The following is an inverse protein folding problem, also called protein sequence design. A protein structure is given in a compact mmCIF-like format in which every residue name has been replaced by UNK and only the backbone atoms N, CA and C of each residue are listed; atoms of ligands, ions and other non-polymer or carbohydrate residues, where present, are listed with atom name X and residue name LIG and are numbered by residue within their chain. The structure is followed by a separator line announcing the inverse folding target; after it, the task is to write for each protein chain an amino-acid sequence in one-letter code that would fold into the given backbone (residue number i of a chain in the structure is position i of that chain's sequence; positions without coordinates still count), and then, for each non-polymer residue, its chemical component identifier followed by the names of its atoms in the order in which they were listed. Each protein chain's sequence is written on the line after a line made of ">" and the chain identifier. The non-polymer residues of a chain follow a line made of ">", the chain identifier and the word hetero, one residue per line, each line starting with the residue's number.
data_IF_371147766692
#
_entry.id   IF_371147766692
#
_cell.length_a   1.000
_cell.length_b   1.000
_cell.length_c   1.000
_cell.angle_alpha   90.00
_cell.angle_beta   90.00
_cell.angle_gamma   90.00
#
_symmetry.space_group_name_H-M   'P 1'
#
loop_
_entity.id
_entity.type
_entity.pdbx_description
1 polymer ?
#
# COMPACT_ATOMS: atom_id res chain seq x y z
N UNK A 1 -8.19 -1.49 23.32
CA UNK A 1 -7.32 -0.97 22.85
C UNK A 1 -7.12 -0.57 20.83
N UNK A 2 -6.57 0.41 20.56
CA UNK A 2 -6.23 0.54 19.01
C UNK A 2 -5.09 0.14 18.63
N UNK A 3 -4.58 -0.65 17.80
CA UNK A 3 -3.57 -1.02 16.96
C UNK A 3 -2.87 0.51 16.19
N UNK A 4 -1.68 0.23 16.71
CA UNK A 4 -0.73 1.37 15.68
C UNK A 4 -0.66 0.54 14.30
N UNK A 5 -0.62 1.09 13.37
CA UNK A 5 -0.94 0.70 12.36
C UNK A 5 0.73 1.74 11.33
N UNK A 6 2.06 1.34 11.69
CA UNK A 6 3.15 1.58 11.01
C UNK A 6 3.80 1.03 9.74
N UNK A 7 2.84 0.23 9.38
CA UNK A 7 2.82 -0.92 8.05
C UNK A 7 1.40 -1.23 7.21
N UNK A 8 1.10 -0.70 6.19
CA UNK A 8 -0.62 -0.73 5.46
C UNK A 8 0.37 -1.96 3.53
N UNK A 9 -0.46 -2.67 3.92
CA UNK A 9 -0.37 -3.07 2.00
C UNK A 9 -1.79 -2.97 1.19
N UNK A 10 -1.70 -2.84 0.13
CA UNK A 10 -2.89 -2.73 -0.62
C UNK A 10 -2.14 -3.34 -2.07
N UNK A 11 -3.49 -3.54 -2.74
CA UNK A 11 -3.31 -4.17 -4.11
C UNK A 11 -4.16 -3.13 -5.31
N UNK A 12 -3.63 -2.71 -6.24
CA UNK A 12 -3.85 -2.26 -7.18
C UNK A 12 -4.26 -2.33 -8.60
N UNK A 13 -4.97 -2.26 -9.24
CA UNK A 13 -5.27 -2.91 -10.78
C UNK A 13 -4.96 -2.02 -11.91
N UNK A 14 -5.05 -2.37 -12.90
CA UNK A 14 -4.83 -1.08 -14.11
C UNK A 14 -5.43 -0.18 -14.35
N UNK A 15 -6.80 -0.76 -14.26
CA UNK A 15 -7.50 -0.21 -14.79
C UNK A 15 -9.50 -0.29 -14.20
N UNK A 16 -10.05 -0.02 -13.61
CA UNK A 16 -10.84 -0.09 -13.09
C UNK A 16 -12.26 -0.82 -13.83
N UNK A 17 -12.61 -2.36 -13.35
CA UNK A 17 -13.73 -2.72 -13.86
C UNK A 17 -15.11 -1.87 -14.65
N UNK A 18 -15.91 -2.07 -15.38
CA UNK A 18 -16.77 -1.00 -15.68
C UNK A 18 -18.13 -1.70 -15.20
N UNK A 19 -17.82 -2.87 -14.48
CA UNK A 19 -18.98 -3.51 -13.30
C UNK A 19 -18.79 -3.10 -12.40
N UNK A 20 -18.02 -2.29 -11.74
CA UNK A 20 -17.42 -2.09 -10.64
C UNK A 20 -18.38 -0.77 -9.93
N UNK A 21 -19.19 -0.96 -8.79
CA UNK A 21 -20.19 -0.03 -8.39
C UNK A 21 -19.37 1.22 -8.00
N UNK A 22 -18.26 1.19 -7.65
CA UNK A 22 -17.60 2.47 -7.65
C UNK A 22 -16.94 2.95 -8.85
N UNK A 23 -17.08 4.19 -9.49
CA UNK A 23 -17.14 4.92 -10.39
C UNK A 23 -15.37 5.53 -10.59
N UNK A 24 -14.96 5.43 -9.36
CA UNK A 24 -14.00 5.63 -9.27
C UNK A 24 -12.91 5.06 -8.20
N UNK A 25 -11.54 5.13 -8.32
CA UNK A 25 -10.77 3.97 -7.75
C UNK A 25 -9.61 4.62 -8.30
N UNK A 26 -8.46 4.09 -7.26
CA UNK A 26 -6.71 3.67 -7.11
C UNK A 26 -6.48 2.89 -8.20
N UNK A 27 -5.89 3.75 -9.27
CA UNK A 27 -5.44 2.53 -10.37
C UNK A 27 -3.65 2.81 -10.38
N UNK A 28 -2.78 1.55 -10.56
CA UNK A 28 -1.34 1.51 -11.00
C UNK A 28 -0.79 2.84 -11.11
N UNK A 29 -1.17 3.31 -12.76
CA UNK A 29 -0.89 4.80 -13.11
C UNK A 29 -1.23 5.80 -12.28
N UNK A 30 -2.89 6.20 -11.35
CA UNK A 30 -2.52 7.34 -10.39
C UNK A 30 -1.77 6.70 -9.14
N UNK A 31 -1.33 5.55 -8.61
CA UNK A 31 -0.42 5.60 -7.22
C UNK A 31 1.13 5.62 -7.97
N UNK A 32 1.44 5.42 -8.75
CA UNK A 32 2.54 6.09 -9.50
C UNK A 32 2.80 7.35 -9.18
N UNK A 33 1.58 8.36 -10.16
CA UNK A 33 1.78 9.82 -10.50
C UNK A 33 1.82 10.01 -8.88
N UNK A 34 0.76 9.94 -7.98
CA UNK A 34 1.06 10.53 -6.63
C UNK A 34 1.91 10.47 -6.18
N UNK A 35 2.87 9.20 -6.25
CA UNK A 35 4.02 8.77 -5.50
C UNK A 35 5.30 9.43 -6.13
N UNK A 36 5.62 9.53 -7.47
CA UNK A 36 5.97 10.31 -7.70
C UNK A 36 5.78 11.71 -7.77
N UNK A 37 4.64 12.70 -7.10
CA UNK A 37 4.29 14.12 -7.11
C UNK A 37 4.28 14.40 -8.45
N UNK A 38 4.03 13.52 -9.33
CA UNK A 38 3.04 14.54 -10.44
C UNK A 38 2.31 15.20 -10.52
N UNK A 39 2.53 16.10 -11.04
CA UNK A 39 1.31 17.84 -11.15
C UNK A 39 0.18 17.59 -11.01
N UNK A 40 -0.48 17.73 -10.30
CA UNK A 40 -2.14 17.40 -10.17
C UNK A 40 -2.56 16.24 -9.15
N UNK A 41 -1.70 15.47 -8.98
CA UNK A 41 -1.96 14.30 -8.46
C UNK A 41 -1.58 13.89 -6.78
N UNK A 42 -0.95 15.17 -6.54
CA UNK A 42 -0.16 15.30 -4.93
C UNK A 42 -1.14 16.53 -4.16
N UNK A 43 -2.62 16.85 -4.39
CA UNK A 43 -2.92 17.61 -3.69
C UNK A 43 -3.25 17.64 -2.39
N UNK A 44 -2.47 16.89 -1.72
CA UNK A 44 -2.64 17.02 0.16
C UNK A 44 -1.09 17.62 0.14
N UNK A 45 0.18 17.22 -0.03
CA UNK A 45 1.00 17.60 0.32
C UNK A 45 1.60 19.08 -0.22
N UNK A 46 1.85 19.80 1.02
CA UNK A 46 2.30 21.55 1.15
C UNK A 46 3.05 21.93 -0.20
N UNK A 47 4.34 20.98 -0.37
CA UNK A 47 5.31 21.50 -0.87
C UNK A 47 5.93 19.84 -1.53
N UNK A 48 5.38 19.59 -2.88
CA UNK A 48 5.91 18.70 -2.83
C UNK A 48 7.70 18.46 -3.45
N UNK A 49 8.33 17.63 -2.86
CA UNK A 49 9.51 17.20 -3.23
C UNK A 49 10.19 15.90 -3.92
N UNK A 50 10.99 16.19 -4.64
CA UNK A 50 12.03 14.85 -5.28
C UNK A 50 11.87 13.57 -4.48
N UNK A 51 10.96 12.58 -5.46
CA UNK A 51 11.26 11.05 -4.37
C UNK A 51 12.37 10.51 -4.00
N UNK A 52 13.20 10.20 -2.76
CA UNK A 52 14.38 9.58 -3.00
C UNK A 52 14.10 8.19 -3.22
N UNK A 53 15.10 7.65 -3.58
CA UNK A 53 14.96 6.03 -4.17
C UNK A 53 15.38 5.23 -3.34
N UNK A 54 15.48 4.40 -2.55
CA UNK A 54 15.56 3.37 -1.59
C UNK A 54 16.37 2.15 -2.12
N UNK A 55 15.29 1.73 -2.91
CA UNK A 55 15.84 0.05 -3.51
C UNK A 55 14.94 -0.30 -5.02
N UNK A 56 15.45 -0.91 -5.58
CA UNK A 56 14.27 -1.56 -7.12
C UNK A 56 15.28 -0.38 -8.10
N UNK A 57 13.97 -0.21 -9.22
CA UNK A 57 14.44 0.50 -9.71
C UNK A 57 13.25 2.20 -10.10
N UNK A 58 14.00 3.21 -10.82
CA UNK A 58 13.22 4.17 -10.91
C UNK A 58 11.60 4.03 -10.87
N UNK A 59 10.85 4.81 -10.36
CA UNK A 59 9.17 4.69 -9.74
C UNK A 59 8.24 4.64 -11.40
N UNK A 60 8.92 5.52 -12.18
CA UNK A 60 8.44 6.24 -13.42
C UNK A 60 8.35 5.12 -14.14
N UNK A 61 9.24 4.21 -14.36
CA UNK A 61 9.55 3.37 -14.86
C UNK A 61 8.47 2.05 -14.73
N UNK A 62 8.09 1.95 -13.37
CA UNK A 62 7.43 0.72 -12.62
C UNK A 62 6.16 0.52 -14.13
N UNK A 63 5.45 1.79 -14.83
CA UNK A 63 3.92 1.49 -15.61
C UNK A 63 4.73 0.45 -16.98
N UNK A 64 5.95 0.38 -17.36
CA UNK A 64 6.67 0.14 -18.40
C UNK A 64 7.10 -0.97 -18.26
N UNK A 65 7.67 -1.78 -17.21
CA UNK A 65 7.81 -2.62 -16.78
C UNK A 65 6.88 -3.90 -16.24
N UNK A 66 5.66 -3.49 -15.94
CA UNK A 66 4.21 -4.12 -15.73
C UNK A 66 3.70 -4.37 -17.00
N UNK A 67 3.96 -3.36 -18.14
CA UNK A 67 3.11 -3.79 -19.51
C UNK A 67 3.89 -5.13 -20.04
N UNK A 68 5.51 -4.91 -19.72
CA UNK A 68 6.19 -5.85 -20.11
C UNK A 68 6.24 -7.26 -19.72
N UNK A 69 5.91 -7.30 -18.19
CA UNK A 69 6.18 -8.28 -17.48
C UNK A 69 4.33 -9.09 -17.78
N UNK A 70 3.22 -8.14 -18.24
CA UNK A 70 2.11 -8.72 -18.54
C UNK A 70 1.62 -9.43 -19.77
N UNK A 71 2.79 -8.90 -20.80
CA UNK A 71 2.99 -9.53 -22.28
C UNK A 71 3.42 -10.69 -21.94
N UNK A 72 4.67 -10.67 -21.55
CA UNK A 72 5.57 -12.14 -21.41
C UNK A 72 4.61 -13.09 -20.78
N UNK A 73 3.29 -12.94 -19.61
CA UNK A 73 2.76 -13.51 -19.02
C UNK A 73 1.64 -14.40 -19.31
N UNK A 74 1.06 -13.68 -20.87
CA UNK A 74 0.08 -14.26 -20.83
C UNK A 74 0.33 -15.65 -21.17
N UNK A 75 -0.88 -16.30 -20.38
CA UNK A 75 -1.12 -17.71 -20.37
C UNK A 75 -1.61 -18.60 -21.74
N UNK A 76 -1.11 -19.52 -22.72
CA UNK A 76 -1.51 -20.34 -23.20
C UNK A 76 -3.16 -20.89 -22.99
N UNK A 77 -4.09 -21.27 -23.94
CA UNK A 77 -5.18 -21.27 -22.93
C UNK A 77 -6.05 -22.23 -24.30
N UNK A 78 -6.52 -23.72 -24.37
CA UNK A 78 -7.21 -23.92 -24.99
C UNK A 78 -8.16 -23.38 -25.99
N UNK A 79 -7.96 -22.90 -27.12
CA UNK A 79 -9.41 -22.22 -27.85
C UNK A 79 -10.61 -23.69 -27.91
N UNK A 80 -11.18 -23.68 -27.57
CA UNK A 80 -12.32 -24.54 -27.77
C UNK A 80 -13.48 -24.46 -28.73
N UNK A 81 -12.78 -23.14 -29.71
CA UNK A 81 -13.74 -23.70 -31.19
C UNK A 81 -12.93 -23.60 -32.05
N UNK A 82 -11.88 -23.46 -32.15
CA UNK A 82 -10.68 -23.50 -33.45
C UNK A 82 -9.92 -24.59 -32.95
N UNK A 83 -9.40 -25.34 -31.84
CA UNK A 83 -8.51 -26.32 -31.38
C UNK A 83 -7.08 -25.70 -31.48
N UNK A 84 -6.71 -25.38 -30.74
CA UNK A 84 -5.16 -24.66 -30.47
C UNK A 84 -4.80 -24.52 -29.12
N UNK A 85 -3.63 -23.98 -29.15
CA UNK A 85 -3.48 -22.85 -28.18
C UNK A 85 -3.61 -21.62 -28.04
N UNK A 86 -4.47 -20.72 -27.51
CA UNK A 86 -4.66 -19.44 -27.56
C UNK A 86 -3.77 -18.81 -26.31
N UNK A 87 -3.02 -17.57 -26.62
CA UNK A 87 -2.07 -16.80 -25.43
C UNK A 87 -3.44 -15.73 -24.98
N UNK A 88 -4.37 -15.86 -23.77
CA UNK A 88 -4.88 -14.53 -23.16
C UNK A 88 -4.12 -14.07 -22.39
N UNK A 89 -4.29 -12.78 -22.57
CA UNK A 89 -3.97 -11.59 -22.37
C UNK A 89 -4.56 -11.54 -20.87
N UNK A 90 -3.81 -10.71 -19.82
CA UNK A 90 -3.99 -10.67 -18.62
C UNK A 90 -4.82 -10.02 -18.53
N UNK A 91 -6.33 -10.14 -17.48
CA UNK A 91 -7.48 -8.97 -17.73
C UNK A 91 -7.16 -7.61 -17.66
N UNK A 92 -7.79 -6.58 -17.89
CA UNK A 92 -7.36 -5.34 -17.61
C UNK A 92 -7.77 -4.85 -15.98
N UNK A 93 -8.61 -5.33 -15.60
CA UNK A 93 -8.75 -5.10 -13.87
C UNK A 93 -8.80 -6.12 -13.35
N UNK A 94 -7.55 -6.92 -13.22
CA UNK A 94 -6.56 -7.78 -12.90
C UNK A 94 -5.42 -6.79 -11.84
N UNK A 95 -5.72 -7.01 -10.36
CA UNK A 95 -4.76 -6.44 -9.60
C UNK A 95 -3.54 -7.08 -9.49
N UNK A 96 -2.79 -6.03 -10.19
CA UNK A 96 -1.33 -6.61 -10.39
C UNK A 96 -0.13 -5.63 -10.18
N UNK A 97 -0.21 -4.64 -9.07
CA UNK A 97 0.61 -4.01 -7.94
C UNK A 97 0.11 -3.93 -6.95
N UNK A 98 1.22 -5.04 -5.64
CA UNK A 98 1.19 -4.59 -4.69
C UNK A 98 1.83 -3.77 -4.51
N UNK A 99 1.24 -2.63 -3.20
CA UNK A 99 1.61 -1.39 -2.92
C UNK A 99 1.96 -1.67 -1.11
N UNK A 100 3.09 -1.27 -0.44
CA UNK A 100 3.34 -0.96 1.06
C UNK A 100 3.72 0.10 0.93
N UNK A 101 3.40 0.36 2.40
CA UNK A 101 3.58 1.86 2.78
C UNK A 101 4.10 1.62 4.76
N UNK A 102 5.44 1.73 4.53
CA UNK A 102 5.96 1.88 6.14
C UNK A 102 6.70 3.30 6.48
N UNK A 103 5.82 3.69 7.47
CA UNK A 103 5.70 4.97 8.46
C UNK A 103 6.99 4.80 9.53
N UNK A 104 7.72 5.65 10.06
CA UNK A 104 8.44 5.99 10.55
C UNK A 104 7.73 6.69 11.80
N UNK A 105 7.74 6.40 13.15
CA UNK A 105 6.74 7.00 14.23
C UNK A 105 7.13 8.54 14.79
N UNK A 106 8.17 8.77 14.25
CA UNK A 106 8.78 9.82 15.07
C UNK A 106 8.62 11.35 13.82
N UNK A 107 8.06 12.25 13.62
CA UNK A 107 7.73 13.41 13.31
C UNK A 107 9.41 13.90 12.98
N UNK A 108 9.42 14.25 11.27
CA UNK A 108 10.23 14.97 10.52
C UNK A 108 10.51 16.29 11.29
N UNK A 109 11.97 16.47 11.95
CA UNK A 109 12.46 17.05 12.53
C UNK A 109 12.56 16.79 14.14
N UNK A 110 12.60 15.64 14.65
CA UNK A 110 12.86 15.18 16.23
C UNK A 110 13.62 13.87 15.72
N UNK A 111 13.99 13.54 14.39
CA UNK A 111 14.99 12.15 13.97
C UNK A 111 16.49 12.37 14.74
N UNK A 112 17.16 11.29 14.47
CA UNK A 112 18.29 10.51 14.15
C UNK A 112 18.13 10.09 12.57
N UNK A 113 18.84 10.51 11.69
CA UNK A 113 18.76 10.00 10.80
C UNK A 113 19.20 8.61 10.63
N UNK A 114 20.09 8.34 11.61
CA UNK A 114 21.16 6.48 11.20
C UNK A 114 19.60 6.16 11.59
N UNK A 115 19.03 6.44 12.52
CA UNK A 115 17.77 5.31 13.45
C UNK A 115 16.69 5.08 12.25
N UNK A 116 16.44 6.02 11.70
CA UNK A 116 15.59 5.60 10.43
C UNK A 116 15.67 5.43 9.29
N UNK A 117 16.87 5.18 8.77
CA UNK A 117 17.88 4.58 7.80
C UNK A 117 17.47 3.15 7.74
N UNK A 118 18.28 2.31 9.30
CA UNK A 118 18.02 1.05 9.92
C UNK A 118 16.67 0.41 10.15
N UNK A 119 15.84 1.87 10.07
CA UNK A 119 14.83 1.01 10.02
C UNK A 119 13.88 0.99 9.00
N UNK A 120 14.14 1.56 8.08
CA UNK A 120 13.88 1.33 6.48
C UNK A 120 14.57 0.22 5.76
N UNK A 121 15.77 0.08 6.50
CA UNK A 121 16.79 -1.38 5.53
C UNK A 121 15.91 -2.58 6.25
N UNK A 122 15.15 -2.63 7.39
CA UNK A 122 14.51 -3.80 7.91
C UNK A 122 13.39 -3.76 7.44
N UNK A 123 12.90 -2.55 7.04
CA UNK A 123 11.22 -3.26 6.05
C UNK A 123 11.77 -3.33 5.17
N UNK A 124 12.94 -3.00 4.20
CA UNK A 124 12.77 -3.59 2.99
C UNK A 124 13.30 -5.01 2.85
N UNK A 125 14.17 -5.59 3.64
CA UNK A 125 14.09 -7.33 4.39
C UNK A 125 13.07 -7.65 4.45
N UNK A 126 12.07 -7.23 5.57
CA UNK A 126 11.07 -7.83 5.45
C UNK A 126 9.72 -7.60 4.56
N UNK A 127 9.59 -7.07 3.44
CA UNK A 127 9.02 -6.63 2.46
C UNK A 127 9.54 -7.59 0.81
N UNK A 128 10.70 -7.68 1.13
CA UNK A 128 11.05 -9.03 0.31
C UNK A 128 10.83 -10.12 0.91
N UNK A 129 10.99 -10.64 2.27
CA UNK A 129 10.78 -12.08 2.44
C UNK A 129 9.21 -12.45 2.52
N UNK A 130 8.15 -11.20 2.45
CA UNK A 130 6.83 -11.04 3.10
C UNK A 130 6.32 -11.36 1.24
N UNK A 131 6.99 -10.79 0.36
CA UNK A 131 5.93 -10.37 -0.63
C UNK A 131 6.91 -10.55 -1.86
N UNK A 132 8.42 -11.07 -1.68
CA UNK A 132 9.39 -10.69 -2.94
C UNK A 132 9.60 -9.78 -3.59
N UNK A 133 10.19 -9.64 -4.93
CA UNK A 133 11.44 -8.34 -5.66
C UNK A 133 10.58 -7.70 -5.58
N UNK A 134 11.20 -6.42 -4.94
CA UNK A 134 10.89 -4.98 -4.94
C UNK A 134 11.59 -4.28 -6.09
N UNK A 135 10.35 -3.78 -6.96
CA UNK A 135 10.27 -3.51 -8.04
C UNK A 135 10.94 -1.80 -8.21
N UNK A 136 10.27 -1.35 -6.70
CA UNK A 136 10.75 -0.04 -6.79
C UNK A 136 10.51 0.34 -4.86
N UNK A 137 11.34 0.90 -4.51
CA UNK A 137 11.28 1.83 -2.95
C UNK A 137 11.34 3.27 -3.23
N UNK A 138 10.51 4.10 -2.54
CA UNK A 138 10.52 5.23 -2.30
C UNK A 138 10.29 5.79 -1.15
N UNK A 139 11.02 7.02 -0.82
CA UNK A 139 11.15 7.69 0.81
C UNK A 139 10.30 8.97 0.50
N UNK A 140 9.73 9.06 0.98
CA UNK A 140 8.86 10.80 1.10
C UNK A 140 9.25 11.41 2.05
N UNK A 141 9.67 12.36 2.43
CA UNK A 141 10.60 13.43 3.69
C UNK A 141 9.63 15.09 3.16
N UNK A 142 8.70 15.26 2.45
CA UNK A 142 7.50 16.04 2.35
C UNK A 142 6.39 16.16 3.42
N UNK A 143 5.93 15.05 3.99
CA UNK A 143 4.80 15.09 4.77
C UNK A 143 5.12 15.21 6.08
N UNK A 144 4.43 14.74 7.15
CA UNK A 144 4.57 14.83 8.83
C UNK A 144 5.83 13.85 9.69
N UNK A 145 5.50 12.78 8.55
CA UNK A 145 6.52 11.37 9.28
C UNK A 145 6.67 10.95 7.89
N UNK A 146 8.34 10.16 8.01
CA UNK A 146 9.09 9.93 7.29
C UNK A 146 8.30 8.74 7.14
N UNK A 147 8.08 7.99 5.41
CA UNK A 147 7.56 7.32 5.28
C UNK A 147 8.03 6.35 3.89
N UNK A 148 8.52 5.20 3.97
CA UNK A 148 8.73 4.28 2.28
C UNK A 148 7.44 3.77 1.69
N UNK A 149 7.49 3.83 0.78
CA UNK A 149 6.36 3.37 -0.55
C UNK A 149 7.16 2.35 -1.31
N UNK A 150 6.97 1.00 -1.00
CA UNK A 150 7.80 -0.15 -1.62
C UNK A 150 6.64 -0.73 -2.72
N UNK A 151 6.70 -0.93 -3.68
CA UNK A 151 6.06 -1.92 -5.04
C UNK A 151 6.42 -2.85 -5.29
N UNK A 152 5.62 -3.85 -5.73
CA UNK A 152 5.85 -5.46 -6.48
C UNK A 152 5.42 -5.10 -7.00
N UNK A 153 5.62 -5.51 -8.50
CA UNK A 153 4.34 -5.68 -9.54
C UNK A 153 4.11 -7.12 -9.54
N UNK A 154 3.49 -7.89 -10.05
CA UNK A 154 3.22 -9.14 -10.49
C UNK A 154 1.58 -9.31 -11.20
N UNK A 155 1.52 -10.56 -12.27
CA UNK A 155 0.37 -10.89 -12.90
C UNK A 155 -0.77 -10.99 -12.10
N UNK A 156 -0.65 -11.71 -11.23
CA UNK A 156 -2.02 -11.42 -9.77
C UNK A 156 -1.34 -10.95 -8.48
N UNK A 157 -1.30 -9.88 -8.29
CA UNK A 157 -0.80 -9.28 -6.80
C UNK A 157 -1.46 -9.39 -5.97
N UNK A 158 -2.67 -10.24 -6.26
CA UNK A 158 -3.50 -10.39 -4.85
C UNK A 158 -2.88 -12.05 -4.35
N UNK A 159 -2.46 -12.89 -4.45
CA UNK A 159 -1.58 -13.48 -4.49
C UNK A 159 -0.35 -13.27 -3.71
N UNK A 160 0.20 -12.43 -3.51
CA UNK A 160 0.70 -12.15 -2.80
C UNK A 160 0.27 -11.19 -1.71
N UNK A 161 -0.62 -10.29 -1.22
CA UNK A 161 -1.45 -10.27 -0.17
C UNK A 161 -1.82 -11.14 0.27
N UNK A 162 -1.67 -11.15 1.96
CA UNK A 162 -2.24 -12.94 2.71
C UNK A 162 -3.56 -12.34 3.02
N UNK A 163 -4.56 -11.18 2.57
CA UNK A 163 -5.87 -11.35 3.57
C UNK A 163 -6.07 -11.60 1.96
N UNK A 164 -5.75 -11.45 0.93
CA UNK A 164 -6.66 -12.25 -0.52
C UNK A 164 -6.01 -13.54 -0.50
N UNK A 165 -4.87 -13.42 -0.48
CA UNK A 165 -4.36 -15.09 -0.99
C UNK A 165 -5.07 -16.15 0.19
N UNK A 166 -5.61 -15.47 1.01
CA UNK A 166 -6.12 -16.19 2.14
C UNK A 166 -7.84 -16.36 1.40
N UNK A 167 -8.34 -15.81 0.69
CA UNK A 167 -9.72 -15.87 0.39
C UNK A 167 -9.46 -16.34 -0.64
N UNK A 168 -8.65 -16.42 -1.52
CA UNK A 168 -8.35 -17.07 -2.75
C UNK A 168 -8.92 -18.77 -2.80
N UNK A 169 -7.76 -19.69 -1.14
CA UNK A 169 -7.97 -20.49 -0.86
C UNK A 169 -9.19 -21.12 -0.21
N UNK A 170 -9.88 -19.94 0.68
CA UNK A 170 -10.86 -20.21 1.49
C UNK A 170 -12.45 -20.49 0.52
N UNK A 171 -12.50 -20.54 -0.43
CA UNK A 171 -13.71 -20.28 -1.58
C UNK A 171 -14.62 -20.98 -1.04
N UNK A 172 -14.54 -21.81 0.09
CA UNK A 172 -15.48 -23.11 0.60
C UNK A 172 -16.29 -22.36 2.18
N UNK A 173 -15.81 -21.21 2.60
CA UNK A 173 -16.64 -21.03 3.98
C UNK A 173 -17.07 -20.01 3.71
N UNK A 174 -17.72 -19.87 4.84
CA UNK A 174 -18.90 -18.12 4.52
C UNK A 174 -18.06 -17.26 6.00
N UNK A 175 -16.96 -17.60 6.33
CA UNK A 175 -16.42 -16.43 7.28
C UNK A 175 -15.46 -15.83 6.55
N UNK A 176 -16.06 -15.56 5.90
CA UNK A 176 -15.51 -14.76 4.52
C UNK A 176 -14.80 -13.15 4.95
N UNK A 177 -14.98 -12.26 6.24
CA UNK A 177 -14.53 -11.48 6.63
C UNK A 177 -13.78 -11.28 7.53
N UNK A 178 -13.80 -12.46 8.47
CA UNK A 178 -12.63 -13.12 9.53
C UNK A 178 -11.63 -13.36 9.08
N UNK A 179 -11.87 -14.27 8.40
CA UNK A 179 -10.31 -14.70 7.87
C UNK A 179 -9.10 -13.45 7.25
N UNK A 180 -9.39 -12.84 6.24
CA UNK A 180 -9.04 -11.76 5.76
C UNK A 180 -8.71 -10.81 7.03
N UNK A 181 -9.38 -10.58 8.13
CA UNK A 181 -8.98 -9.76 9.05
C UNK A 181 -8.05 -10.34 10.05
N UNK A 182 -8.18 -11.83 9.99
CA UNK A 182 -7.18 -12.39 10.65
C UNK A 182 -5.59 -12.10 10.44
N UNK A 183 -5.11 -12.60 9.21
CA UNK A 183 -4.34 -12.69 8.17
C UNK A 183 -3.70 -11.41 7.81
N UNK A 184 -4.56 -10.12 8.00
CA UNK A 184 -4.31 -8.99 8.05
C UNK A 184 -3.76 -8.45 10.27
N UNK A 185 -4.56 -9.13 10.34
CA UNK A 185 -4.11 -9.13 12.28
C UNK A 185 -2.33 -9.66 12.21
N UNK A 186 -2.37 -10.78 11.91
CA UNK A 186 -1.13 -11.62 11.49
C UNK A 186 -0.26 -11.14 11.25
N UNK A 187 -0.69 -10.63 10.07
CA UNK A 187 0.46 -9.51 8.89
C UNK A 187 1.43 -8.63 9.93
N UNK A 188 0.11 -7.79 10.85
CA UNK A 188 0.90 -6.74 11.90
C UNK A 188 1.73 -7.26 13.09
N UNK A 189 1.42 -8.70 13.27
CA UNK A 189 1.91 -9.14 14.38
C UNK A 189 3.31 -9.55 14.39
N UNK A 190 3.75 -10.03 13.05
CA UNK A 190 4.69 -10.43 11.81
C UNK A 190 5.76 -9.26 11.85
N UNK A 191 5.32 -8.11 11.48
CA UNK A 191 5.92 -7.12 11.49
C UNK A 191 6.19 -6.13 12.55
N UNK A 192 5.89 -6.41 13.65
CA UNK A 192 5.93 -5.82 14.80
C UNK A 192 7.19 -6.62 15.34
N UNK A 193 7.05 -8.26 15.22
CA UNK A 193 8.31 -9.07 15.96
C UNK A 193 9.15 -8.89 14.90
N UNK A 194 9.32 -9.07 13.91
CA UNK A 194 10.79 -9.01 12.87
C UNK A 194 11.00 -7.26 12.69
N UNK A 195 10.68 -6.45 12.99
CA UNK A 195 10.90 -4.91 12.44
C UNK A 195 10.34 -3.53 13.98
N UNK A 196 9.38 -3.83 14.44
CA UNK A 196 9.26 -2.51 15.14
C UNK A 196 9.98 -2.77 16.65
N UNK A 197 9.65 -4.05 16.80
CA UNK A 197 10.63 -4.42 18.10
C UNK A 197 11.67 -4.19 18.62
N UNK A 198 12.55 -3.95 17.05
CA UNK A 198 14.09 -3.97 16.89
C UNK A 198 13.93 -2.43 17.06
N UNK A 199 13.12 -1.38 16.84
CA UNK A 199 13.04 0.22 16.94
C UNK A 199 12.04 0.36 17.67
N UNK A 200 11.56 0.02 19.14
CA UNK A 200 11.35 0.55 20.21
C UNK A 200 9.65 1.03 19.82
N UNK A 201 9.13 0.64 18.86
CA UNK A 201 8.09 0.70 18.32
C UNK A 201 7.04 -0.40 18.73
N UNK A 202 6.00 0.42 19.52
CA UNK A 202 5.25 -1.11 20.36
C UNK A 202 4.09 -1.23 18.83
N UNK A 203 3.61 -2.45 19.24
CA UNK A 203 2.47 -3.10 18.17
C UNK A 203 0.84 -2.44 18.64
N UNK A 204 0.90 -2.35 20.24
CA UNK A 204 -0.29 -1.78 20.56
C UNK A 204 0.08 -0.40 20.90
N UNK A 205 -0.50 0.54 20.21
CA UNK A 205 -0.38 2.07 20.76
C UNK A 205 -1.51 2.52 21.81
N UNK A 206 -1.19 3.75 22.32
CA UNK A 206 -2.09 4.05 23.52
C UNK A 206 -3.79 4.22 22.58
N UNK A 207 -4.71 3.52 23.55
CA UNK A 207 -6.32 3.64 23.10
C UNK A 207 -6.56 4.84 22.41
N UNK A 208 -6.80 5.20 21.01
CA UNK A 208 -7.52 6.17 20.38
C UNK A 208 -8.80 5.65 20.82
N UNK A 209 -9.77 6.46 21.47
CA UNK A 209 -11.14 6.49 21.41
C UNK A 209 -11.81 6.01 19.92
N UNK A 210 -12.45 4.84 20.04
CA UNK A 210 -12.80 4.65 18.92
C UNK A 210 -14.39 5.48 18.89
N UNK A 211 -14.58 6.54 18.16
CA UNK A 211 -15.68 7.34 17.62
C UNK A 211 -16.16 6.38 16.81
N UNK A 212 -17.91 6.52 16.62
CA UNK A 212 -18.76 5.98 15.63
C UNK A 212 -18.56 7.30 14.32
N UNK A 213 -18.75 6.74 13.22
CA UNK A 213 -18.22 7.58 12.25
C UNK A 213 -19.01 9.12 11.97
N UNK A 214 -19.85 9.39 12.53
CA UNK A 214 -20.95 10.67 12.57
C UNK A 214 -20.04 11.05 13.55
N UNK A 215 -19.88 10.25 14.85
CA UNK A 215 -19.05 11.29 15.85
C UNK A 215 -18.15 11.69 15.40
N UNK A 216 -17.24 10.97 14.33
CA UNK A 216 -15.73 11.12 14.24
C UNK A 216 -15.90 12.11 13.29
N UNK A 217 -16.84 11.80 12.32
CA UNK A 217 -17.13 13.34 11.37
C UNK A 217 -17.57 14.85 12.17
N UNK A 218 -18.57 14.55 12.93
CA UNK A 218 -18.53 15.81 14.15
C UNK A 218 -17.57 16.47 14.89
N UNK A 219 -16.48 15.40 15.48
CA UNK A 219 -15.10 16.25 15.81
C UNK A 219 -14.81 16.55 15.06
N UNK A 220 -14.07 16.31 13.99
CA UNK A 220 -13.36 16.60 12.98
C UNK A 220 -13.83 17.96 12.24
N UNK A 221 -15.40 18.08 11.99
CA UNK A 221 -15.79 19.36 12.16
C UNK A 221 -15.91 20.33 13.21
N UNK A 222 -15.84 20.48 14.54
CA UNK A 222 -15.57 21.04 15.82
C UNK A 222 -14.34 21.31 15.29
N UNK A 223 -13.32 20.46 15.46
CA UNK A 223 -11.84 21.42 15.40
C UNK A 223 -10.90 21.87 14.49
N UNK A 224 -11.67 21.44 13.26
CA UNK A 224 -11.64 22.28 12.28
C UNK A 224 -11.97 23.79 12.48
N UNK A 225 -13.13 24.06 12.85
CA UNK A 225 -14.34 25.22 13.44
C UNK A 225 -13.13 25.96 14.75
N UNK A 226 -12.78 25.28 15.57
CA UNK A 226 -12.25 26.11 16.46
C UNK A 226 -10.70 26.62 16.52
N UNK A 227 -10.14 25.39 15.07
CA UNK A 227 -9.05 25.75 14.95
C UNK A 227 -8.54 27.63 13.81
N UNK A 228 -10.07 27.48 13.26
CA UNK A 228 -10.54 28.79 12.48
C UNK A 228 -10.22 29.77 13.55
N UNK A 229 -11.09 29.81 14.63
CA UNK A 229 -11.02 30.78 15.54
C UNK A 229 -9.98 31.21 16.68
N UNK A 230 -9.26 30.31 16.76
CA UNK A 230 -7.55 30.92 17.23
C UNK A 230 -6.71 31.16 16.38
N UNK A 231 -6.73 31.48 15.20
CA UNK A 231 -6.23 32.00 13.98
C UNK A 231 -6.43 33.41 13.57
N UNK A 232 -8.01 33.76 14.01
CA UNK A 232 -8.37 34.97 14.36
C UNK A 232 -8.39 36.04 15.33
N UNK A 233 -8.02 35.99 16.28
CA UNK A 233 -7.54 36.55 17.22
C UNK A 233 -5.71 36.83 17.35
#
# INVERSE_FOLDING_TARGET
>A
MTLSQFMHVKTYPRKISSLSSKKYGNTVDKIVKEAIRFKGSCNHVKVPQSVRLISGKPLEDLPKRLEKLLKDTGQNIMDTKHGGLKKRAVRFDAHVLLAAVYSYPVKIGKVKHDAMDDFFKDCIEFHQNQFGEIDSAVLHIDESYFHIHVYTIDANAKRLHPGFAAKEYKKIDTTYTGTYRSEMSKLQDLFFEQVSSHHDIARIGPARKRYTRDVYLSIKKMLKSSQLIILSI
#
